data_IF_837755066039
#
_entry.id   IF_837755066039
#
_cell.length_a   1.000
_cell.length_b   1.000
_cell.length_c   1.000
_cell.angle_alpha   90.00
_cell.angle_beta   90.00
_cell.angle_gamma   90.00
#
_symmetry.space_group_name_H-M   'P 1'
#
loop_
_entity.id
_entity.type
_entity.pdbx_description
1 polymer ?
#
# COMPACT_ATOMS: atom_id res chain seq x y z
N UNK A 1 3.58 0.82 -15.15
CA UNK A 1 2.31 1.31 -14.72
C UNK A 1 1.59 0.54 -13.24
N UNK A 2 0.99 0.86 -12.67
CA UNK A 2 0.64 0.85 -11.36
C UNK A 2 -0.13 -0.29 -11.33
N UNK A 3 -0.58 -1.28 -11.22
CA UNK A 3 -1.63 -2.83 -11.82
C UNK A 3 -2.41 -3.46 -10.63
N UNK A 4 -2.47 -2.92 -9.23
CA UNK A 4 -3.06 -2.73 -8.50
C UNK A 4 -2.24 -1.78 -6.99
N UNK A 5 -3.33 -1.50 -6.44
CA UNK A 5 -2.82 -0.75 -4.54
C UNK A 5 -4.07 -1.39 -4.16
N UNK A 6 -3.85 -1.15 -2.96
CA UNK A 6 -4.46 -2.01 -1.49
C UNK A 6 -3.96 -0.77 0.14
N UNK A 7 -4.93 -0.96 0.32
CA UNK A 7 -5.28 -0.37 1.65
C UNK A 7 -5.76 -1.24 2.38
N UNK A 8 -4.55 -1.83 3.79
CA UNK A 8 -4.81 -2.59 4.79
C UNK A 8 -4.75 -1.73 6.13
N UNK A 9 -5.55 -2.30 6.43
CA UNK A 9 -5.97 -1.91 8.14
C UNK A 9 -5.49 -2.24 9.13
N UNK A 10 -5.31 -2.24 10.06
CA UNK A 10 -4.06 -1.61 11.77
C UNK A 10 -3.96 -3.39 11.84
N UNK A 11 -5.26 -4.18 11.68
CA UNK A 11 -5.82 -5.26 11.85
C UNK A 11 -5.13 -6.66 10.91
N UNK A 12 -4.48 -5.83 9.83
CA UNK A 12 -4.13 -7.14 8.53
C UNK A 12 -5.49 -6.84 7.81
N UNK A 13 -7.13 -6.66 8.24
CA UNK A 13 -7.85 -6.65 7.48
C UNK A 13 -7.94 -5.54 6.36
N UNK A 14 -8.59 -5.93 4.90
CA UNK A 14 -8.19 -5.25 3.52
C UNK A 14 -8.95 -4.78 3.64
N UNK A 15 -8.97 -3.14 3.24
CA UNK A 15 -10.06 -1.88 3.63
C UNK A 15 -10.05 -1.52 2.17
N UNK A 16 -9.41 -1.75 1.50
CA UNK A 16 -9.73 -1.16 -0.21
C UNK A 16 -8.67 -2.45 -0.76
N UNK A 17 -9.25 -2.96 -1.96
CA UNK A 17 -8.24 -3.80 -2.78
C UNK A 17 -8.93 -2.75 -4.00
N UNK A 18 -7.99 -2.96 -5.13
CA UNK A 18 -8.27 -2.62 -7.00
C UNK A 18 -7.09 -2.87 -7.78
N UNK A 19 -7.46 -3.97 -8.58
CA UNK A 19 -6.99 -3.97 -9.94
C UNK A 19 -6.82 -3.61 -11.42
N UNK A 20 -6.38 -3.57 -11.97
CA UNK A 20 -6.46 -3.41 -13.29
C UNK A 20 -7.19 -4.05 -14.26
N UNK A 21 -6.63 -5.74 -13.86
CA UNK A 21 -7.41 -6.74 -14.83
C UNK A 21 -8.23 -7.30 -13.65
N UNK A 22 -9.89 -7.60 -13.69
CA UNK A 22 -10.09 -8.25 -12.64
C UNK A 22 -10.02 -9.95 -12.14
N UNK A 23 -9.48 -10.49 -13.49
CA UNK A 23 -9.02 -11.74 -13.62
C UNK A 23 -7.94 -12.48 -12.77
N UNK A 24 -7.12 -11.51 -12.29
CA UNK A 24 -5.53 -11.46 -11.91
C UNK A 24 -5.74 -11.08 -10.39
N UNK A 25 -7.21 -10.59 -10.10
CA UNK A 25 -7.23 -10.31 -8.59
C UNK A 25 -6.70 -10.90 -7.78
N UNK A 26 -7.41 -12.05 -7.70
CA UNK A 26 -7.32 -12.99 -6.75
C UNK A 26 -5.12 -13.04 -6.72
N UNK A 27 -4.88 -13.53 -7.60
CA UNK A 27 -3.28 -13.51 -7.46
C UNK A 27 -2.51 -12.38 -6.76
N UNK A 28 -3.12 -10.99 -7.08
CA UNK A 28 -2.77 -9.93 -6.72
C UNK A 28 -3.11 -9.54 -4.86
N UNK A 29 -3.99 -10.14 -4.63
CA UNK A 29 -4.68 -10.30 -3.40
C UNK A 29 -3.48 -11.16 -1.99
N UNK A 30 -3.11 -12.30 -3.53
CA UNK A 30 -2.18 -13.22 -2.12
C UNK A 30 -0.52 -12.25 -2.08
N UNK A 31 -0.27 -12.13 -3.28
CA UNK A 31 1.10 -10.87 -3.23
C UNK A 31 1.02 -9.78 -1.92
N UNK A 32 -0.05 -9.02 -2.09
CA UNK A 32 -0.12 -8.47 -1.25
C UNK A 32 -0.46 -8.72 0.31
N UNK A 33 -0.91 -9.88 0.03
CA UNK A 33 -1.16 -10.54 1.83
C UNK A 33 0.23 -10.78 2.33
N UNK A 34 1.13 -11.47 1.49
CA UNK A 34 2.34 -11.71 1.47
C UNK A 34 3.51 -10.74 1.70
N UNK A 35 2.97 -9.66 1.69
CA UNK A 35 4.04 -8.44 1.70
C UNK A 35 3.71 -7.96 3.27
N UNK A 36 2.79 -8.57 3.93
CA UNK A 36 2.72 -7.87 5.32
C UNK A 36 3.80 -8.62 6.39
N UNK A 37 4.13 -9.62 5.88
CA UNK A 37 5.34 -10.15 6.88
C UNK A 37 6.19 -9.35 6.41
N UNK A 38 6.85 -8.93 5.55
CA UNK A 38 8.02 -7.61 5.28
C UNK A 38 7.67 -6.23 5.77
N UNK A 39 6.47 -6.09 5.69
CA UNK A 39 5.95 -4.77 6.06
C UNK A 39 6.58 -4.50 8.14
N UNK A 40 5.95 -6.04 8.77
CA UNK A 40 6.15 -5.78 9.61
C UNK A 40 7.82 -6.35 10.52
N UNK A 41 8.29 -7.13 9.38
CA UNK A 41 9.92 -7.08 10.03
C UNK A 41 10.38 -5.72 9.93
N UNK A 42 10.51 -5.02 8.56
CA UNK A 42 10.80 -3.57 8.13
C UNK A 42 10.29 -2.68 9.50
N UNK A 43 9.23 -2.64 9.94
CA UNK A 43 8.10 -2.16 11.41
C UNK A 43 8.95 -2.16 12.54
N UNK A 44 9.80 -3.32 12.50
CA UNK A 44 10.03 -3.95 14.10
C UNK A 44 11.49 -3.63 13.82
N UNK A 45 12.23 -3.58 13.16
CA UNK A 45 13.51 -3.73 12.69
C UNK A 45 14.35 -2.18 12.61
N UNK A 46 13.88 -1.04 12.17
CA UNK A 46 13.64 0.42 11.78
C UNK A 46 14.77 0.42 13.37
N UNK A 47 16.09 1.00 12.93
CA UNK A 47 16.55 2.16 13.32
C UNK A 47 16.06 3.43 13.70
N UNK A 48 16.01 2.79 15.63
CA UNK A 48 15.23 4.62 15.86
C UNK A 48 15.44 6.03 15.60
N UNK A 49 16.42 6.06 14.52
CA UNK A 49 16.79 7.55 14.26
C UNK A 49 15.91 8.07 12.79
N UNK A 50 14.94 6.75 12.01
CA UNK A 50 14.45 6.62 10.83
C UNK A 50 12.75 6.60 11.02
N UNK A 51 12.80 6.47 12.45
CA UNK A 51 11.39 6.32 12.90
C UNK A 51 10.21 7.38 12.06
N UNK A 52 10.57 8.22 11.22
CA UNK A 52 9.21 9.34 10.90
C UNK A 52 8.84 8.93 9.12
N UNK A 53 10.16 8.45 8.57
CA UNK A 53 9.49 7.79 7.55
C UNK A 53 8.52 6.46 7.07
N UNK A 54 7.67 7.37 6.46
CA UNK A 54 6.17 6.51 6.21
C UNK A 54 6.34 6.03 5.23
N UNK A 55 7.27 5.77 4.45
CA UNK A 55 7.65 5.02 3.16
C UNK A 55 8.32 4.13 3.63
N UNK A 56 8.17 3.00 3.04
CA UNK A 56 8.97 1.91 3.35
C UNK A 56 9.88 1.34 2.14
N UNK A 57 9.60 1.70 1.07
CA UNK A 57 10.37 1.65 -0.33
C UNK A 57 10.01 0.59 -0.40
N UNK A 58 10.72 -0.15 -1.71
CA UNK A 58 10.38 -1.58 -2.44
C UNK A 58 10.27 -2.81 -1.06
N UNK A 59 9.10 -3.25 -1.46
CA UNK A 59 9.47 -4.44 -0.57
C UNK A 59 9.76 -5.43 -0.60
N UNK A 60 9.80 -5.86 -1.82
CA UNK A 60 10.31 -7.17 -2.71
C UNK A 60 9.82 -6.82 -3.93
N UNK A 61 10.61 -7.48 -4.81
CA UNK A 61 10.42 -7.80 -5.84
C UNK A 61 10.38 -9.11 -6.84
N UNK A 62 9.12 -9.26 -7.52
CA UNK A 62 8.87 -10.66 -8.42
C UNK A 62 9.79 -10.31 -9.99
N UNK A 63 9.38 -11.29 -10.96
CA UNK A 63 9.89 -11.21 -11.88
C UNK A 63 9.09 -10.36 -12.79
N UNK A 64 7.54 -10.52 -12.57
CA UNK A 64 6.73 -9.47 -13.55
C UNK A 64 6.78 -7.82 -12.57
N UNK A 65 6.78 -8.21 -11.12
CA UNK A 65 6.29 -7.74 -10.42
C UNK A 65 7.07 -6.60 -9.45
N UNK A 66 7.15 -5.13 -9.20
CA UNK A 66 7.70 -4.84 -7.57
C UNK A 66 6.90 -4.42 -7.18
N UNK A 67 6.85 -4.59 -5.56
CA UNK A 67 5.97 -4.03 -5.17
C UNK A 67 6.40 -3.38 -3.79
N UNK A 68 5.60 -2.06 -3.34
CA UNK A 68 6.00 -1.11 -3.27
C UNK A 68 4.89 -1.09 -1.63
N UNK A 69 5.72 -0.39 0.04
CA UNK A 69 4.97 -0.16 1.12
C UNK A 69 5.30 1.19 1.42
N UNK A 70 3.86 1.71 2.20
CA UNK A 70 3.55 2.99 2.55
C UNK A 70 3.27 2.28 3.93
N UNK A 71 3.57 2.75 4.57
CA UNK A 71 3.23 3.09 6.66
C UNK A 71 2.38 4.17 7.31
N UNK A 72 0.99 4.48 7.69
CA UNK A 72 0.77 5.63 8.07
C UNK A 72 1.21 5.64 9.87
N UNK A 73 1.14 6.78 10.64
CA UNK A 73 1.20 7.00 12.13
C UNK A 73 -0.12 6.18 12.85
N UNK A 74 -0.63 6.12 12.19
CA UNK A 74 -2.28 5.43 12.45
C UNK A 74 -2.06 3.77 12.09
N UNK A 75 -0.69 3.32 11.47
CA UNK A 75 -0.79 1.61 11.08
C UNK A 75 -1.54 1.42 10.36
N UNK A 76 -2.02 2.27 9.27
CA UNK A 76 -2.54 2.01 8.27
C UNK A 76 -1.23 1.77 7.32
N UNK A 77 -1.34 0.52 6.48
CA UNK A 77 -0.42 0.35 5.19
C UNK A 77 -1.23 0.14 4.02
N UNK A 78 -0.12 0.91 3.29
CA UNK A 78 -0.95 0.37 1.66
C UNK A 78 0.46 0.45 0.79
N UNK A 79 -0.12 -0.43 -0.02
CA UNK A 79 0.56 -0.95 -0.66
C UNK A 79 0.34 -0.74 -1.96
N UNK A 80 1.21 -0.86 -3.11
CA UNK A 80 0.83 -0.60 -4.64
C UNK A 80 2.48 -1.86 -5.10
N UNK A 81 1.16 -1.96 -6.02
CA UNK A 81 2.30 -3.34 -7.23
C UNK A 81 2.40 -2.93 -8.46
N UNK A 82 3.47 -2.27 -8.89
CA UNK A 82 3.75 -1.89 -10.20
C UNK A 82 4.58 -2.91 -10.66
N UNK A 83 4.21 -3.21 -12.66
CA UNK A 83 4.62 -3.81 -13.46
C UNK A 83 6.14 -3.61 -13.47
N UNK A 84 6.67 -4.45 -13.42
CA UNK A 84 8.61 -4.42 -13.43
C UNK A 84 9.08 -3.74 -14.86
N UNK A 85 8.09 -3.95 -15.93
CA UNK A 85 8.62 -3.99 -17.50
C UNK A 85 8.12 -2.29 -17.33
N UNK A 86 8.14 -1.19 -16.43
CA UNK A 86 8.17 0.05 -16.04
C UNK A 86 9.58 0.84 -16.04
N UNK A 87 10.46 0.47 -16.57
CA UNK A 87 12.09 0.76 -15.95
C UNK A 87 12.23 2.54 -15.70
N UNK A 88 10.62 3.07 -16.20
CA UNK A 88 10.98 4.28 -16.32
C UNK A 88 10.83 5.12 -14.42
N UNK A 89 9.49 4.42 -13.72
CA UNK A 89 9.24 5.01 -12.67
C UNK A 89 10.34 4.76 -11.68
N UNK A 90 10.41 6.40 -11.45
CA UNK A 90 11.43 6.37 -10.07
C UNK A 90 10.84 6.26 -8.70
N UNK A 91 11.81 5.99 -7.72
CA UNK A 91 11.38 6.19 -6.37
C UNK A 91 10.38 7.36 -6.10
N UNK A 92 10.56 8.69 -6.67
CA UNK A 92 10.01 10.32 -6.51
C UNK A 92 8.71 9.80 -6.83
N UNK A 93 8.35 9.55 -7.87
CA UNK A 93 7.08 9.42 -8.16
C UNK A 93 6.11 8.28 -7.21
N UNK A 94 6.76 6.96 -7.13
CA UNK A 94 5.83 6.34 -6.27
C UNK A 94 5.83 6.87 -5.16
N UNK A 95 6.68 7.70 -3.78
CA UNK A 95 6.91 8.42 -2.53
C UNK A 95 5.20 9.47 -3.28
N UNK A 96 5.52 10.41 -4.16
CA UNK A 96 4.55 10.76 -4.55
C UNK A 96 2.77 10.35 -5.24
N UNK A 97 2.82 9.14 -5.33
CA UNK A 97 1.73 8.64 -5.48
C UNK A 97 0.95 8.17 -3.88
N UNK A 98 2.00 7.45 -2.88
CA UNK A 98 1.94 7.58 -1.80
C UNK A 98 1.16 8.50 -0.94
N UNK A 99 1.52 10.06 -1.02
CA UNK A 99 1.36 10.86 -0.31
C UNK A 99 -0.03 11.28 -1.08
N UNK A 100 -0.20 10.88 -2.40
CA UNK A 100 -1.51 11.77 -2.93
C UNK A 100 -2.67 10.64 -2.37
N UNK A 101 -2.40 9.36 -2.60
CA UNK A 101 -3.16 8.09 -1.41
C UNK A 101 -3.45 8.53 -0.27
N UNK A 102 -2.62 8.74 0.41
CA UNK A 102 -2.52 9.57 1.93
C UNK A 102 -3.41 10.37 2.16
N UNK A 103 -3.29 11.29 1.31
CA UNK A 103 -4.47 12.67 1.63
C UNK A 103 -5.91 11.92 1.06
N UNK A 104 -6.13 11.37 -0.09
CA UNK A 104 -7.50 10.99 -0.23
C UNK A 104 -7.94 9.63 1.03
N UNK A 105 -7.25 9.29 1.58
CA UNK A 105 -7.65 8.04 2.40
C UNK A 105 -8.12 8.94 3.90
N UNK A 106 -6.72 10.27 4.04
CA UNK A 106 -7.07 10.92 5.08
C UNK A 106 -8.99 12.30 5.06
N UNK A 107 -8.78 12.08 3.47
CA UNK A 107 -10.15 12.88 3.25
C UNK A 107 -11.18 12.11 3.46
N UNK A 108 -11.03 10.94 3.18
CA UNK A 108 -12.22 10.13 3.10
C UNK A 108 -12.45 9.83 4.55
N UNK A 109 -11.55 9.97 5.82
CA UNK A 109 -11.68 9.44 7.13
C UNK A 109 -12.55 10.77 7.72
N UNK A 110 -12.40 11.86 7.66
CA UNK A 110 -12.62 13.17 7.63
C UNK A 110 -13.77 12.86 7.50
N UNK A 111 -14.70 12.19 6.62
CA UNK A 111 -16.24 11.96 6.31
C UNK A 111 -16.57 11.92 7.30
N UNK A 112 -18.00 12.54 8.43
CA UNK A 112 -18.91 12.82 9.00
C UNK A 112 -19.44 11.13 8.86
N UNK A 113 -20.05 10.48 7.84
CA UNK A 113 -20.25 9.37 7.81
C UNK A 113 -20.02 8.04 7.57
N UNK A 114 -18.28 8.20 7.65
CA UNK A 114 -17.25 7.36 7.67
C UNK A 114 -17.68 6.30 9.09
N UNK A 115 -17.62 5.15 8.69
CA UNK A 115 -17.72 3.93 9.47
C UNK A 115 -16.25 3.17 9.61
N UNK A 116 -15.41 3.27 11.14
CA UNK A 116 -14.22 2.97 11.21
C UNK A 116 -13.98 1.28 11.06
N UNK A 117 -13.42 1.26 10.45
CA UNK A 117 -13.10 -0.66 9.90
C UNK A 117 -14.05 -1.29 8.87
N UNK A 118 -14.77 -0.21 8.39
CA UNK A 118 -15.53 -1.26 7.23
C UNK A 118 -14.96 -0.84 5.91
N UNK A 119 -15.13 -1.47 4.75
CA UNK A 119 -14.60 -1.25 3.47
C UNK A 119 -15.27 -0.01 2.58
N UNK A 120 -14.30 0.85 2.25
CA UNK A 120 -13.83 1.67 1.64
C UNK A 120 -14.78 1.40 0.30
N UNK A 121 -15.87 1.46 -0.10
CA UNK A 121 -16.89 1.32 -1.50
C UNK A 121 -17.06 2.34 -1.65
N UNK A 122 -16.37 3.73 -1.80
CA UNK A 122 -16.67 4.97 -2.53
C UNK A 122 -16.15 4.38 -4.21
N UNK A 123 -17.06 4.81 -5.54
CA UNK A 123 -16.50 4.59 -6.03
C UNK A 123 -15.53 5.70 -6.96
#
# INVERSE_FOLDING_TARGET
>A
MAVCAAIIGKDNSPKYFTCVNPDEELSFQYKVLSSLDVVEEKLNNGNKSDSRELYLGLLYSLERHKIYGYVTNTKIKFIIVIDSTNTSLRDNEVRSMFRKLHSIYADNVCNPFYIPDEPITSK
#
